data_IF_095198291589
#
_entry.id   IF_095198291589
#
_cell.length_a   1.000
_cell.length_b   1.000
_cell.length_c   1.000
_cell.angle_alpha   90.00
_cell.angle_beta   90.00
_cell.angle_gamma   90.00
#
_symmetry.space_group_name_H-M   'P 1'
#
loop_
_entity.id
_entity.type
_entity.pdbx_description
1 polymer ?
#
# COMPACT_ATOMS: atom_id res chain seq x y z
N UNK A 1 -4.99 12.49 -4.85
CA UNK A 1 -4.57 11.04 -5.25
C UNK A 1 -3.75 10.01 -4.65
N UNK A 2 -3.65 8.97 -3.42
CA UNK A 2 -2.55 8.43 -3.36
C UNK A 2 -2.16 7.33 -3.97
N UNK A 3 -0.70 7.55 -4.40
CA UNK A 3 -0.22 6.17 -5.24
C UNK A 3 -0.17 5.07 -4.61
N UNK A 4 -0.31 3.62 -5.13
CA UNK A 4 0.30 2.64 -4.31
C UNK A 4 1.11 1.92 -5.56
N UNK A 5 2.54 1.99 -4.60
CA UNK A 5 3.53 0.96 -4.65
C UNK A 5 3.92 -0.41 -4.46
N UNK A 6 4.05 -1.30 -5.35
CA UNK A 6 4.15 -2.57 -4.82
C UNK A 6 5.95 -2.86 -5.09
N UNK A 7 6.78 -3.06 -4.17
CA UNK A 7 8.04 -3.77 -4.28
C UNK A 7 7.88 -4.92 -3.98
N UNK A 8 8.29 -5.84 -5.06
CA UNK A 8 9.28 -7.08 -4.91
C UNK A 8 10.65 -7.00 -4.26
N UNK A 9 10.94 -7.43 -3.39
CA UNK A 9 11.81 -7.61 -3.13
C UNK A 9 13.03 -8.84 -3.53
N UNK A 10 14.44 -8.52 -3.74
CA UNK A 10 15.09 -9.29 -4.22
C UNK A 10 16.03 -10.39 -3.32
N UNK A 11 15.56 -11.29 -3.68
CA UNK A 11 16.72 -12.54 -2.84
C UNK A 11 16.77 -12.54 -0.74
N UNK A 12 15.22 -13.16 -1.01
CA UNK A 12 15.06 -13.84 0.39
C UNK A 12 13.63 -13.85 0.85
N UNK A 13 13.42 -15.44 1.30
CA UNK A 13 12.07 -15.70 1.80
C UNK A 13 11.03 -14.47 2.30
N UNK A 14 10.83 -13.42 1.90
CA UNK A 14 10.59 -12.20 2.74
C UNK A 14 9.11 -11.55 2.02
N UNK A 15 7.99 -11.54 2.17
CA UNK A 15 6.85 -10.81 2.52
C UNK A 15 6.84 -9.80 1.51
N UNK A 16 6.45 -9.96 0.16
CA UNK A 16 5.98 -8.23 -0.83
C UNK A 16 5.28 -7.54 0.47
N UNK A 17 6.28 -6.17 0.32
CA UNK A 17 5.26 -5.12 0.85
C UNK A 17 4.92 -3.92 -0.11
N UNK A 18 3.48 -3.80 0.44
CA UNK A 18 2.76 -2.65 -0.16
C UNK A 18 3.07 -1.06 0.58
N UNK A 19 3.39 0.06 0.00
CA UNK A 19 3.35 0.59 1.38
C UNK A 19 2.66 2.07 0.04
N UNK A 20 1.99 2.85 0.89
CA UNK A 20 1.77 3.77 0.55
C UNK A 20 2.18 5.16 0.56
N UNK A 21 2.99 5.43 -0.72
CA UNK A 21 3.76 6.70 -0.42
C UNK A 21 3.11 7.59 -1.15
N UNK A 22 3.08 9.26 -0.92
CA UNK A 22 3.14 10.36 -1.30
C UNK A 22 3.80 10.59 -2.66
N UNK A 23 3.53 10.74 -3.90
CA UNK A 23 4.10 11.34 -5.22
C UNK A 23 5.21 12.02 -5.37
N UNK A 24 6.41 11.61 -4.58
CA UNK A 24 7.77 12.19 -4.73
C UNK A 24 8.41 10.73 -4.71
N UNK A 25 8.47 10.26 -6.03
CA UNK A 25 9.52 9.60 -6.16
C UNK A 25 10.39 9.44 -7.64
N UNK A 26 10.12 10.30 -7.82
CA UNK A 26 10.73 10.35 -9.77
C UNK A 26 12.20 10.38 -9.90
N UNK A 27 13.06 10.34 -9.16
CA UNK A 27 14.58 10.03 -8.85
C UNK A 27 15.08 8.98 -8.24
N UNK A 28 14.00 8.37 -7.23
CA UNK A 28 14.77 7.05 -6.72
C UNK A 28 13.96 5.95 -7.53
N UNK A 29 13.09 5.67 -8.12
CA UNK A 29 11.95 5.21 -8.81
C UNK A 29 12.91 4.64 -9.92
N UNK A 30 13.84 5.75 -10.81
CA UNK A 30 14.70 5.08 -11.98
C UNK A 30 15.36 3.78 -11.83
N UNK A 31 16.03 3.51 -10.64
CA UNK A 31 17.24 2.55 -10.46
C UNK A 31 16.27 1.51 -9.72
N UNK A 32 15.28 1.57 -9.46
CA UNK A 32 14.63 0.39 -9.21
C UNK A 32 13.06 -0.40 -9.60
N UNK A 33 12.83 0.48 -10.87
CA UNK A 33 11.83 0.36 -11.92
C UNK A 33 11.27 -0.98 -12.58
N UNK A 34 12.53 -1.97 -12.74
CA UNK A 34 12.05 -2.94 -12.97
C UNK A 34 11.30 -4.25 -12.10
N UNK A 35 11.31 -3.60 -10.72
CA UNK A 35 10.81 -4.38 -9.61
C UNK A 35 10.02 -3.52 -9.21
N UNK A 36 9.48 -2.50 -9.22
CA UNK A 36 8.28 -1.45 -8.50
C UNK A 36 6.94 -1.31 -9.86
N UNK A 37 6.04 -2.04 -9.37
CA UNK A 37 4.84 -1.74 -10.00
C UNK A 37 4.06 -0.76 -9.04
N UNK A 38 3.60 0.50 -9.77
CA UNK A 38 2.29 1.23 -9.13
C UNK A 38 1.40 2.18 -10.31
N UNK A 39 0.45 2.59 -9.32
CA UNK A 39 -0.78 2.99 -10.00
C UNK A 39 -1.56 3.63 -8.71
N UNK A 40 -2.98 3.91 -9.55
CA UNK A 40 -3.93 4.48 -8.91
C UNK A 40 -5.00 3.50 -8.30
N UNK A 41 -5.11 3.20 -7.04
CA UNK A 41 -6.16 2.63 -6.38
C UNK A 41 -7.50 3.23 -6.03
N UNK A 42 -8.73 2.88 -6.37
CA UNK A 42 -9.97 2.84 -6.27
C UNK A 42 -10.36 3.00 -4.17
N UNK A 43 -11.14 3.62 -4.07
CA UNK A 43 -11.67 3.16 -2.62
C UNK A 43 -11.69 1.93 -2.40
N UNK A 44 -12.43 1.44 -3.33
CA UNK A 44 -12.17 0.21 -2.80
C UNK A 44 -11.50 -0.73 -2.40
N UNK A 45 -10.06 -0.85 -3.32
CA UNK A 45 -9.19 -1.35 -3.23
C UNK A 45 -8.40 -1.06 -2.10
N UNK A 46 -8.45 0.22 -1.42
CA UNK A 46 -7.79 0.48 -0.34
C UNK A 46 -8.25 0.17 0.78
N UNK A 47 -9.90 0.05 1.13
CA UNK A 47 -10.90 -0.06 1.32
C UNK A 47 -10.46 -1.98 2.37
N UNK A 48 -10.34 -2.63 0.70
CA UNK A 48 -9.80 -3.93 0.80
C UNK A 48 -8.41 -4.19 1.57
N UNK A 49 -7.73 -3.44 1.09
CA UNK A 49 -6.40 -3.50 1.72
C UNK A 49 -6.58 -3.67 3.48
N UNK A 50 -6.21 -2.50 3.78
CA UNK A 50 -6.82 -1.79 5.30
C UNK A 50 -7.43 -2.59 5.93
N UNK A 51 -8.50 -3.19 5.68
CA UNK A 51 -9.66 -4.20 6.39
C UNK A 51 -9.21 -5.66 6.28
N UNK A 52 -8.28 -6.24 5.22
CA UNK A 52 -8.01 -7.43 5.21
C UNK A 52 -6.75 -7.50 5.64
N UNK A 53 -5.50 -6.46 5.37
CA UNK A 53 -4.10 -7.02 5.78
C UNK A 53 -3.68 -5.31 6.99
N UNK A 54 -4.86 -4.80 7.10
CA UNK A 54 -4.00 -3.92 8.09
C UNK A 54 -3.41 -3.97 9.30
N UNK A 55 -2.45 -3.08 9.63
CA UNK A 55 -1.63 -3.39 11.13
C UNK A 55 -1.27 -1.96 11.58
N UNK A 56 -1.69 -1.82 12.86
CA UNK A 56 -1.63 -0.77 13.55
C UNK A 56 0.50 -0.74 14.06
N UNK A 57 1.01 0.38 14.17
CA UNK A 57 2.64 0.25 14.90
C UNK A 57 2.42 0.80 15.81
N UNK A 58 2.10 0.25 17.12
CA UNK A 58 1.73 1.11 18.23
C UNK A 58 2.83 0.24 19.36
N UNK A 59 3.79 0.97 19.56
CA UNK A 59 5.12 0.69 20.48
C UNK A 59 6.00 0.25 19.62
N UNK A 60 6.73 0.57 18.56
CA UNK A 60 7.27 -0.22 17.72
C UNK A 60 6.46 -1.73 17.64
N UNK A 61 5.59 -2.20 17.94
CA UNK A 61 4.85 -3.41 18.01
C UNK A 61 3.90 -3.80 16.38
N UNK A 62 3.44 -4.70 15.54
CA UNK A 62 2.76 -4.64 14.86
C UNK A 62 1.76 -5.35 15.10
N UNK A 63 0.41 -4.26 15.49
CA UNK A 63 -0.88 -5.07 16.17
C UNK A 63 -1.91 -5.20 15.16
N UNK A 64 -2.56 -5.91 14.85
CA UNK A 64 -3.94 -6.22 13.78
C UNK A 64 -4.83 -4.81 14.52
N UNK A 65 -5.38 -4.22 13.07
CA UNK A 65 -6.46 -2.99 13.47
C UNK A 65 -7.96 -3.87 13.38
N UNK A 66 -7.95 -4.55 14.87
CA UNK A 66 -9.75 -5.01 14.93
C UNK A 66 -10.65 -4.43 15.60
N UNK A 67 -10.14 -3.27 16.39
CA UNK A 67 -10.39 -2.58 17.38
C UNK A 67 -10.41 -0.99 16.96
N UNK A 68 -11.38 -0.64 16.68
CA UNK A 68 -11.59 1.37 16.91
C UNK A 68 -10.84 1.78 17.38
N UNK A 69 -10.74 1.52 18.98
CA UNK A 69 -10.27 1.72 20.40
C UNK A 69 -8.61 2.21 20.01
N UNK A 70 -8.24 0.54 18.97
CA UNK A 70 -6.88 1.13 18.93
C UNK A 70 -6.04 2.32 18.18
N UNK A 71 -7.01 2.68 17.42
CA UNK A 71 -7.09 3.71 15.95
C UNK A 71 -7.40 4.76 16.91
N UNK A 72 -8.44 5.14 17.57
CA UNK A 72 -8.76 6.09 17.98
C UNK A 72 -7.71 6.89 19.60
N UNK A 73 -7.15 5.72 20.28
CA UNK A 73 -5.74 6.10 21.10
C UNK A 73 -4.71 6.46 20.65
N UNK A 74 -4.44 5.87 19.28
CA UNK A 74 -2.56 6.61 18.26
C UNK A 74 -3.44 7.52 17.74
N UNK A 75 -4.19 7.92 17.14
CA UNK A 75 -4.95 8.89 15.81
C UNK A 75 -5.49 10.11 16.50
N UNK A 76 -6.58 9.66 17.62
CA UNK A 76 -7.64 10.66 18.04
C UNK A 76 -7.18 11.92 18.14
N UNK A 77 -5.94 12.36 18.84
CA UNK A 77 -5.21 13.52 18.54
C UNK A 77 -5.09 15.06 16.98
N UNK A 78 -5.34 13.32 15.85
CA UNK A 78 -5.09 14.15 14.61
C UNK A 78 -6.53 14.14 14.32
N UNK A 79 -7.79 13.71 15.02
CA UNK A 79 -9.10 13.42 14.43
C UNK A 79 -10.02 12.27 14.01
N UNK A 80 -8.64 11.67 13.54
CA UNK A 80 -8.48 9.94 13.22
C UNK A 80 -9.42 9.08 14.42
N UNK A 81 -10.28 8.80 14.41
CA UNK A 81 -11.22 8.11 15.13
C UNK A 81 -11.65 6.58 15.30
N UNK A 82 -12.60 6.50 13.86
CA UNK A 82 -11.99 5.29 13.23
C UNK A 82 -11.40 4.79 12.06
N UNK A 83 -11.53 3.57 11.62
CA UNK A 83 -10.96 2.75 10.45
C UNK A 83 -11.53 3.08 9.22
N UNK A 84 -12.69 4.35 8.68
CA UNK A 84 -12.90 5.01 8.21
C UNK A 84 -12.78 6.23 7.90
N UNK A 85 -12.11 6.79 8.79
CA UNK A 85 -11.77 8.24 8.87
C UNK A 85 -10.02 8.10 8.46
N UNK A 86 -9.58 6.99 8.76
CA UNK A 86 -7.96 6.51 8.14
C UNK A 86 -8.12 5.96 6.59
N UNK A 87 -9.24 5.63 6.23
CA UNK A 87 -9.09 5.34 4.66
C UNK A 87 -9.41 6.90 4.27
N UNK A 88 -10.08 7.03 4.33
CA UNK A 88 -10.29 8.68 3.90
C UNK A 88 -9.54 9.58 4.13
N UNK A 89 -8.39 9.68 5.10
CA UNK A 89 -7.45 10.25 5.15
C UNK A 89 -6.23 9.65 4.07
N UNK A 90 -6.34 8.85 3.86
CA UNK A 90 -5.48 8.05 3.08
C UNK A 90 -5.83 8.20 1.91
N UNK A 91 -6.97 8.39 1.08
CA UNK A 91 -7.26 7.92 -0.08
C UNK A 91 -7.39 9.45 -0.44
N UNK A 92 -8.01 10.87 -0.05
CA UNK A 92 -7.94 12.08 -0.18
C UNK A 92 -6.43 12.66 0.36
N UNK A 93 -5.44 11.76 0.80
CA UNK A 93 -4.13 12.35 1.13
C UNK A 93 -4.60 14.12 1.53
N UNK A 94 -4.86 13.50 2.70
CA UNK A 94 -5.49 14.63 4.10
C UNK A 94 -4.21 15.52 4.74
N UNK A 95 -4.90 16.10 5.61
CA UNK A 95 -3.79 17.11 6.64
C UNK A 95 -2.88 16.16 7.31
N UNK A 96 -3.43 15.01 7.77
CA UNK A 96 -2.98 13.84 8.97
C UNK A 96 -2.18 12.65 8.14
N UNK A 97 -2.07 12.71 6.85
CA UNK A 97 -1.45 11.47 6.16
C UNK A 97 0.24 10.74 6.32
N UNK A 98 1.03 12.44 6.91
CA UNK A 98 2.03 11.34 7.33
C UNK A 98 1.62 10.54 8.30
N UNK A 99 0.71 11.28 9.56
CA UNK A 99 0.53 10.67 11.01
C UNK A 99 -0.20 9.03 10.67
N UNK A 100 -1.32 9.12 9.76
CA UNK A 100 -1.79 7.85 9.14
C UNK A 100 -1.12 6.57 8.61
N UNK A 101 -0.12 7.24 7.69
CA UNK A 101 0.75 6.34 6.63
C UNK A 101 1.77 5.90 8.00
N UNK A 102 2.38 6.82 8.91
CA UNK A 102 3.24 6.79 9.83
C UNK A 102 3.14 5.20 11.02
N UNK A 103 1.30 5.33 11.02
CA UNK A 103 0.64 4.36 12.01
C UNK A 103 0.93 2.78 11.22
N UNK A 104 0.25 2.97 9.95
CA UNK A 104 -0.03 1.80 9.25
C UNK A 104 1.70 0.90 9.07
N UNK A 105 1.26 -0.55 9.57
CA UNK A 105 2.58 -1.28 9.11
C UNK A 105 2.42 -1.33 7.56
N UNK A 106 3.60 -1.38 7.02
CA UNK A 106 3.72 -1.78 5.65
C UNK A 106 2.75 -3.29 5.25
N UNK A 107 2.16 -3.51 4.19
CA UNK A 107 1.12 -4.66 3.91
C UNK A 107 2.06 -5.49 3.52
N UNK A 108 1.62 -6.89 4.03
CA UNK A 108 2.20 -7.90 3.68
C UNK A 108 1.00 -8.52 2.91
N UNK A 109 1.69 -8.95 1.80
CA UNK A 109 0.81 -9.38 0.32
C UNK A 109 1.41 -11.17 -0.27
N UNK A 110 0.46 -11.93 -0.23
CA UNK A 110 0.73 -13.03 -1.39
C UNK A 110 1.16 -12.57 -2.29
N UNK A 111 1.80 -13.97 -3.40
CA UNK A 111 2.37 -13.61 -4.62
C UNK A 111 0.56 -13.75 -5.24
N UNK A 112 0.54 -13.45 -6.73
CA UNK A 112 -0.66 -12.76 -7.49
C UNK A 112 -0.87 -14.35 -7.84
N UNK A 113 -2.11 -14.67 -8.11
CA UNK A 113 -2.53 -15.61 -8.41
C UNK A 113 -2.25 -15.78 -9.85
N UNK A 114 -1.93 -17.25 -10.25
CA UNK A 114 -1.51 -16.84 -11.63
C UNK A 114 0.36 -16.45 -12.45
N UNK A 115 0.48 -16.23 -11.00
CA UNK A 115 2.47 -15.53 -10.93
C UNK A 115 1.84 -14.41 -11.68
N UNK A 116 3.08 -13.84 -11.97
CA UNK A 116 3.71 -12.38 -12.65
C UNK A 116 4.14 -12.90 -14.22
N UNK A 117 3.54 -11.61 -15.20
CA UNK A 117 4.38 -11.93 -16.15
C UNK A 117 5.67 -11.53 -16.20
N UNK A 118 6.27 -11.20 -17.16
CA UNK A 118 7.60 -11.05 -17.55
C UNK A 118 8.31 -9.98 -16.27
N UNK A 119 8.70 -9.98 -15.15
CA UNK A 119 8.84 -8.93 -14.25
C UNK A 119 9.84 -8.12 -14.51
N UNK A 120 10.90 -8.23 -15.33
CA UNK A 120 11.63 -6.38 -15.43
C UNK A 120 11.46 -5.76 -16.22
N UNK A 121 10.04 -6.26 -17.69
CA UNK A 121 9.79 -5.61 -18.41
C UNK A 121 8.30 -4.60 -17.63
N UNK A 122 8.42 -3.40 -18.05
CA UNK A 122 7.78 -2.59 -18.63
C UNK A 122 6.00 -3.32 -18.84
N UNK A 123 4.87 -2.76 -17.99
CA UNK A 123 3.60 -2.93 -18.23
C UNK A 123 3.33 -3.07 -19.63
N UNK A 124 3.49 -1.59 -20.08
CA UNK A 124 3.08 -1.66 -21.60
C UNK A 124 4.25 -2.16 -22.36
N UNK A 125 5.14 -2.83 -22.07
CA UNK A 125 5.66 -3.82 -23.26
C UNK A 125 4.80 -5.51 -22.74
N UNK A 126 4.21 -5.40 -22.01
CA UNK A 126 3.41 -6.78 -21.69
C UNK A 126 3.75 -7.39 -20.42
N UNK A 127 4.71 -6.62 -19.59
CA UNK A 127 5.69 -6.98 -18.68
C UNK A 127 4.81 -6.53 -16.92
N UNK A 128 5.28 -6.27 -15.90
CA UNK A 128 4.54 -6.70 -14.58
C UNK A 128 5.36 -5.62 -13.52
N UNK A 129 6.19 -4.63 -14.32
CA UNK A 129 6.72 -3.43 -13.70
C UNK A 129 6.12 -2.29 -14.30
N UNK A 130 6.69 -1.19 -13.59
CA UNK A 130 6.31 0.39 -13.51
C UNK A 130 4.66 1.01 -13.51
N UNK A 131 4.17 2.07 -13.95
CA UNK A 131 3.33 2.56 -14.04
C UNK A 131 1.76 1.63 -14.61
N UNK A 132 0.87 0.93 -13.60
CA UNK A 132 -0.22 0.46 -14.07
C UNK A 132 -1.22 1.47 -14.45
N UNK A 133 -1.25 2.83 -14.05
CA UNK A 133 -2.58 3.41 -13.92
C UNK A 133 -3.69 2.77 -12.94
N UNK A 134 -4.63 2.45 -13.82
CA UNK A 134 -5.86 2.08 -13.15
C UNK A 134 -5.70 0.92 -13.05
N UNK A 135 -5.04 -0.17 -13.44
CA UNK A 135 -4.87 -1.57 -13.77
C UNK A 135 -4.20 -1.88 -12.33
N UNK A 136 -3.93 -1.30 -11.43
CA UNK A 136 -2.67 -1.71 -10.25
C UNK A 136 -3.89 -2.38 -9.29
N UNK A 137 -5.33 -1.80 -9.17
CA UNK A 137 -6.59 -2.55 -8.87
C UNK A 137 -6.55 -4.10 -9.09
N UNK A 138 -6.55 -4.70 -10.68
CA UNK A 138 -5.98 -6.45 -10.30
C UNK A 138 -5.39 -6.59 -9.95
N UNK A 139 -3.93 -6.23 -9.70
CA UNK A 139 -3.09 -6.82 -9.38
C UNK A 139 -3.10 -6.86 -7.87
N UNK A 140 -3.52 -5.70 -7.25
CA UNK A 140 -4.19 -6.00 -5.66
C UNK A 140 -4.99 -7.27 -5.58
N UNK A 141 -6.30 -7.33 -6.43
CA UNK A 141 -7.19 -8.49 -6.07
C UNK A 141 -6.78 -10.08 -6.02
N UNK A 142 -5.15 -9.81 -7.16
CA UNK A 142 -4.73 -11.08 -7.73
C UNK A 142 -4.12 -11.36 -5.74
N UNK A 143 -3.22 -10.41 -5.26
CA UNK A 143 -2.88 -10.67 -4.06
C UNK A 143 -3.09 -10.43 -2.81
N UNK A 144 -4.50 -10.13 -2.54
CA UNK A 144 -5.01 -9.62 -1.66
C UNK A 144 -6.06 -11.21 -1.41
#
# INVERSE_FOLDING_TARGET
MAAVTICSDFGAQESKSLSLFPLFPHLFAMKYLPYIAWGYPNLKSVNELIYKCGYGKINKKRIALTDNALTARSLGKYGIICMEDLIHEIYTVGKCFKEANNFLWPFKLSSPRGGMNKKTAHFVQGGDAGNREDQIKRLIRRMN
#
